data_IF_800397760594
#
_entry.id   IF_800397760594
#
_cell.length_a   1.000
_cell.length_b   1.000
_cell.length_c   1.000
_cell.angle_alpha   90.00
_cell.angle_beta   90.00
_cell.angle_gamma   90.00
#
_symmetry.space_group_name_H-M   'P 1'
#
loop_
_entity.id
_entity.type
_entity.pdbx_description
1 polymer ?
#
# COMPACT_ATOMS: atom_id res chain seq x y z
N UNK A 1 40.07 9.62 18.29
CA UNK A 1 38.59 8.70 18.20
C UNK A 1 38.61 7.78 17.33
N UNK A 2 38.81 6.41 18.68
CA UNK A 2 37.97 5.51 17.62
C UNK A 2 36.80 5.21 17.73
N UNK A 3 35.87 5.66 16.73
CA UNK A 3 34.25 5.47 16.69
C UNK A 3 33.90 3.70 16.99
N UNK A 4 33.78 3.50 18.07
CA UNK A 4 32.97 1.52 17.85
C UNK A 4 32.46 1.91 16.96
N UNK A 5 32.52 1.27 16.09
CA UNK A 5 31.73 0.72 14.63
C UNK A 5 30.68 -0.57 15.72
N UNK A 6 29.95 -0.08 16.04
CA UNK A 6 28.41 -0.90 16.48
C UNK A 6 28.14 -1.91 15.50
N UNK A 7 28.06 -3.22 15.63
CA UNK A 7 27.66 -4.01 15.15
C UNK A 7 26.55 -3.81 14.29
N UNK A 8 26.29 -4.34 12.79
CA UNK A 8 25.78 -3.80 11.68
C UNK A 8 24.27 -4.31 12.07
N UNK A 9 24.45 -5.60 12.77
CA UNK A 9 22.86 -6.32 13.23
C UNK A 9 22.27 -5.68 14.17
N UNK A 10 23.08 -4.58 15.23
CA UNK A 10 22.28 -3.62 16.44
C UNK A 10 22.04 -2.04 15.43
N UNK A 11 22.69 -1.84 14.67
CA UNK A 11 22.37 -0.77 14.03
C UNK A 11 21.04 -0.22 13.15
N UNK A 12 21.13 -1.51 12.52
CA UNK A 12 20.50 -1.70 11.36
C UNK A 12 19.08 -2.14 12.51
N UNK A 13 18.58 -3.07 13.19
CA UNK A 13 17.66 -3.19 14.13
C UNK A 13 16.88 -2.06 14.34
N UNK A 14 17.69 -1.28 15.26
CA UNK A 14 17.70 0.00 15.61
C UNK A 14 17.27 1.06 15.03
N UNK A 15 17.44 1.34 13.63
CA UNK A 15 17.33 1.90 12.79
C UNK A 15 15.64 1.76 12.39
N UNK A 16 15.57 0.03 11.75
CA UNK A 16 14.08 -0.37 11.93
C UNK A 16 13.02 0.03 12.68
N UNK A 17 13.60 -0.50 13.73
CA UNK A 17 12.41 -0.16 14.67
C UNK A 17 11.81 1.35 14.87
N UNK A 18 13.09 2.28 14.98
CA UNK A 18 12.66 3.44 14.86
C UNK A 18 11.90 4.14 13.58
N UNK A 19 12.28 3.52 12.17
CA UNK A 19 11.64 3.65 11.02
C UNK A 19 10.33 3.90 10.96
N UNK A 20 9.85 2.38 11.32
CA UNK A 20 9.10 1.69 11.54
C UNK A 20 7.86 2.34 12.21
N UNK A 21 8.43 2.75 13.20
CA UNK A 21 7.24 3.47 14.34
C UNK A 21 6.92 5.07 13.81
N UNK A 22 8.00 5.82 13.29
CA UNK A 22 8.16 7.18 12.92
C UNK A 22 7.69 7.13 11.55
N UNK A 23 7.39 6.23 10.49
CA UNK A 23 6.77 6.48 9.78
C UNK A 23 5.36 6.63 9.23
N UNK A 24 4.51 5.45 10.30
CA UNK A 24 3.46 6.37 10.42
C UNK A 24 2.45 7.31 11.12
N UNK A 25 3.76 7.76 12.08
CA UNK A 25 3.53 9.27 13.08
C UNK A 25 3.70 10.17 11.80
N UNK A 26 4.40 9.96 10.87
CA UNK A 26 4.81 11.14 10.14
C UNK A 26 3.49 11.24 8.96
N UNK A 27 3.02 9.91 8.52
CA UNK A 27 1.40 10.05 7.50
C UNK A 27 0.78 10.91 8.52
N UNK A 28 0.57 10.46 9.62
CA UNK A 28 -0.84 11.39 10.49
C UNK A 28 -0.75 12.99 10.19
N UNK A 29 0.45 13.43 9.91
CA UNK A 29 0.65 15.00 9.86
C UNK A 29 -0.26 15.11 9.01
N UNK A 30 -0.50 16.82 8.93
CA UNK A 30 -1.40 16.99 7.44
C UNK A 30 -0.61 18.03 6.99
N UNK A 31 0.48 17.18 6.55
CA UNK A 31 1.47 18.08 5.44
C UNK A 31 1.49 17.13 3.93
N UNK A 32 1.76 17.25 3.04
CA UNK A 32 2.22 16.88 2.21
C UNK A 32 3.42 16.17 2.06
N UNK A 33 3.28 14.79 1.93
CA UNK A 33 4.56 13.52 2.17
C UNK A 33 4.20 12.79 1.01
N UNK A 34 5.36 11.96 0.53
CA UNK A 34 5.83 10.67 -0.50
C UNK A 34 5.60 9.55 0.88
N UNK A 35 4.77 8.42 0.57
CA UNK A 35 5.12 7.44 1.38
C UNK A 35 5.60 5.73 0.56
N UNK A 36 6.01 5.86 -0.99
CA UNK A 36 6.87 4.88 -1.23
C UNK A 36 7.92 4.68 -0.88
N UNK A 37 8.96 6.33 -0.56
CA UNK A 37 10.31 5.99 -0.26
C UNK A 37 10.80 5.22 1.22
N UNK A 38 10.08 5.85 1.77
CA UNK A 38 10.44 5.42 3.83
C UNK A 38 9.72 3.98 3.69
N UNK A 39 9.12 3.45 2.81
CA UNK A 39 8.15 1.89 2.82
C UNK A 39 9.68 1.10 2.36
N UNK A 40 10.28 2.11 1.11
CA UNK A 40 10.87 1.42 0.30
C UNK A 40 12.46 1.44 1.28
N UNK A 41 12.97 2.08 1.80
CA UNK A 41 13.82 2.13 3.06
C UNK A 41 13.61 1.43 4.02
N UNK A 42 12.51 1.20 4.66
CA UNK A 42 12.57 0.22 5.64
C UNK A 42 12.51 -1.01 5.32
N UNK A 43 11.50 -1.42 3.98
CA UNK A 43 12.44 -2.71 3.51
C UNK A 43 13.55 -2.89 2.92
N UNK A 44 14.29 -2.07 2.29
CA UNK A 44 15.68 -2.51 2.14
C UNK A 44 16.90 -2.85 3.16
N UNK A 45 16.19 -1.97 4.46
CA UNK A 45 16.87 -2.41 5.99
C UNK A 45 16.86 -3.79 6.07
N UNK A 46 15.47 -3.79 6.60
CA UNK A 46 14.80 -5.21 6.79
C UNK A 46 15.36 -6.47 6.07
N UNK A 47 15.63 -6.58 4.45
CA UNK A 47 16.22 -7.20 3.52
C UNK A 47 17.53 -7.07 4.14
N UNK A 48 18.33 -6.13 4.02
CA UNK A 48 19.52 -6.20 4.34
C UNK A 48 20.02 -7.09 5.84
N UNK A 49 19.14 -6.37 6.84
CA UNK A 49 19.01 -6.97 8.06
C UNK A 49 19.37 -8.92 7.91
N UNK A 50 18.34 -9.28 7.16
CA UNK A 50 18.44 -10.84 6.72
C UNK A 50 19.53 -11.07 5.88
N UNK A 51 20.04 -10.71 4.41
CA UNK A 51 21.22 -10.86 4.19
C UNK A 51 22.44 -11.10 5.49
N UNK A 52 22.83 -10.11 5.94
CA UNK A 52 23.56 -10.24 7.13
C UNK A 52 23.73 -11.71 7.67
N UNK A 53 22.71 -11.63 8.03
CA UNK A 53 21.89 -13.19 8.95
C UNK A 53 23.35 -14.33 8.34
N UNK A 54 22.24 -14.76 6.74
CA UNK A 54 22.14 -15.46 6.03
C UNK A 54 23.67 -15.62 5.58
N UNK A 55 24.68 -14.76 5.74
CA UNK A 55 26.00 -14.16 5.04
C UNK A 55 26.69 -14.93 6.70
N UNK A 56 26.51 -14.64 7.57
CA UNK A 56 26.98 -15.11 8.92
C UNK A 56 26.49 -16.58 9.15
N UNK A 57 25.41 -17.18 9.19
CA UNK A 57 25.03 -18.16 9.10
C UNK A 57 25.70 -19.01 7.72
N UNK A 58 26.05 -19.28 6.28
CA UNK A 58 26.56 -19.13 5.38
C UNK A 58 27.76 -18.72 5.05
N UNK A 59 28.86 -18.63 5.46
CA UNK A 59 29.75 -18.09 4.97
C UNK A 59 30.93 -18.37 3.81
N UNK A 60 30.20 -19.67 3.03
CA UNK A 60 30.40 -20.19 1.89
C UNK A 60 29.57 -20.12 0.70
N UNK A 61 28.54 -19.60 0.99
CA UNK A 61 27.44 -19.46 -0.03
C UNK A 61 28.24 -18.41 -1.22
N UNK A 62 28.71 -17.17 -0.73
CA UNK A 62 28.94 -16.16 -1.18
C UNK A 62 27.71 -15.02 -1.60
N UNK A 63 27.00 -15.57 -0.21
CA UNK A 63 25.92 -14.33 0.19
C UNK A 63 25.84 -12.87 0.17
N UNK A 64 25.64 -12.21 -0.89
CA UNK A 64 25.94 -10.40 -1.42
C UNK A 64 24.61 -10.14 -0.14
N UNK A 65 24.63 -9.49 1.03
CA UNK A 65 23.96 -9.03 1.50
C UNK A 65 23.42 -7.64 1.03
N UNK A 66 23.56 -6.93 -0.15
CA UNK A 66 22.73 -5.91 -1.05
C UNK A 66 21.95 -6.51 -1.80
N UNK A 67 21.93 -7.37 -1.89
CA UNK A 67 20.70 -7.95 -3.21
C UNK A 67 19.78 -8.66 -2.26
N UNK A 68 19.82 -9.17 -1.24
CA UNK A 68 18.39 -9.44 -0.27
C UNK A 68 17.87 -7.87 0.31
N UNK A 69 18.61 -6.72 0.28
CA UNK A 69 18.33 -5.74 0.69
C UNK A 69 17.10 -4.76 -0.41
N UNK A 70 17.91 -5.51 -1.70
CA UNK A 70 16.42 -4.51 -3.23
C UNK A 70 15.31 -5.75 -2.66
N UNK A 71 15.85 -6.86 -2.54
CA UNK A 71 14.58 -7.71 -2.70
C UNK A 71 13.68 -7.12 -1.64
N UNK A 72 14.28 -7.00 -0.28
CA UNK A 72 13.10 -6.64 0.64
C UNK A 72 12.63 -5.44 0.18
N UNK A 73 13.52 -4.21 0.04
CA UNK A 73 12.70 -3.23 -0.49
C UNK A 73 11.28 -3.09 -1.67
N UNK A 74 11.79 -4.28 -2.33
CA UNK A 74 10.25 -4.50 -3.40
C UNK A 74 9.24 -5.03 -2.63
N UNK A 75 9.40 -5.60 -2.21
CA UNK A 75 8.78 -6.86 -1.11
C UNK A 75 7.89 -6.07 -0.43
N UNK A 76 8.30 -5.36 0.32
CA UNK A 76 7.52 -4.35 1.47
C UNK A 76 6.65 -3.40 0.55
N UNK A 77 7.28 -2.56 -0.33
CA UNK A 77 6.91 -1.76 -1.01
C UNK A 77 5.10 -2.30 -1.98
N UNK A 78 5.76 -3.27 -2.41
CA UNK A 78 4.95 -4.12 -2.84
C UNK A 78 3.04 -4.51 -1.83
N UNK A 79 3.82 -5.22 -1.00
CA UNK A 79 2.97 -5.66 0.20
C UNK A 79 1.76 -4.27 0.79
N UNK A 80 2.51 -3.54 0.64
CA UNK A 80 1.63 -1.99 1.54
C UNK A 80 0.76 -1.36 0.27
N UNK A 81 1.45 -0.91 -0.50
CA UNK A 81 1.22 -0.24 -2.00
C UNK A 81 0.09 -1.29 -2.79
N UNK A 82 -0.39 -2.84 -2.25
CA UNK A 82 -0.26 -3.72 -3.27
C UNK A 82 -0.21 -3.52 -4.60
N UNK A 83 0.78 -3.20 -5.26
CA UNK A 83 1.05 -3.03 -6.92
C UNK A 83 2.49 -3.70 -7.14
N UNK A 84 2.33 -4.47 -8.27
CA UNK A 84 3.39 -5.38 -8.69
C UNK A 84 3.97 -4.49 -9.39
N UNK A 85 3.79 -3.57 -9.62
CA UNK A 85 5.22 -2.43 -10.75
C UNK A 85 5.92 -1.74 -9.96
N UNK A 86 6.14 -2.29 -8.47
CA UNK A 86 7.74 -2.42 -7.66
C UNK A 86 8.80 -2.95 -7.81
N UNK A 87 8.19 -4.23 -8.33
CA UNK A 87 9.32 -5.02 -8.70
C UNK A 87 10.65 -3.95 -10.26
N UNK A 88 9.29 -4.20 -10.95
CA UNK A 88 9.59 -3.07 -12.27
C UNK A 88 10.72 -1.89 -12.25
N UNK A 89 10.23 -1.17 -11.11
CA UNK A 89 10.59 0.44 -10.79
C UNK A 89 12.44 0.28 -10.27
N UNK A 90 12.36 -1.21 -9.40
CA UNK A 90 13.36 -1.72 -8.74
C UNK A 90 14.30 -2.38 -10.02
N UNK A 91 13.72 -2.74 -10.71
CA UNK A 91 14.65 -3.30 -11.79
C UNK A 91 15.66 -2.72 -12.93
N UNK A 92 14.65 -1.44 -12.86
CA UNK A 92 14.91 -0.44 -13.91
C UNK A 92 16.28 0.65 -13.23
N UNK A 93 16.03 0.46 -11.83
CA UNK A 93 16.90 1.25 -10.57
C UNK A 93 18.34 0.72 -10.47
N UNK A 94 18.23 -0.93 -10.72
CA UNK A 94 19.43 -1.76 -10.61
C UNK A 94 20.14 -1.94 -11.71
N UNK A 95 19.59 -1.71 -12.94
CA UNK A 95 20.16 -2.15 -14.30
C UNK A 95 20.65 -3.57 -14.72
N UNK A 96 20.21 -4.24 -13.77
CA UNK A 96 20.69 -6.13 -13.87
C UNK A 96 19.95 -7.11 -14.01
N UNK A 97 19.41 -7.44 -14.31
CA UNK A 97 18.05 -8.68 -15.54
C UNK A 97 18.03 -9.67 -14.65
N UNK A 98 19.67 -10.15 -14.65
CA UNK A 98 19.57 -11.58 -14.17
C UNK A 98 19.29 -11.54 -12.94
N UNK A 99 19.16 -11.19 -11.54
CA UNK A 99 18.26 -11.38 -10.45
C UNK A 99 16.63 -10.67 -10.70
N UNK A 100 15.89 -10.74 -11.69
CA UNK A 100 14.73 -10.36 -12.06
C UNK A 100 13.84 -11.27 -11.50
N UNK A 101 13.77 -12.19 -11.58
CA UNK A 101 12.94 -13.45 -11.34
C UNK A 101 13.06 -13.94 -9.61
N UNK A 102 13.57 -13.42 -9.13
CA UNK A 102 13.78 -14.12 -7.72
C UNK A 102 12.80 -12.64 -6.89
N UNK A 103 13.20 -11.86 -7.09
CA UNK A 103 12.55 -10.57 -6.88
C UNK A 103 11.14 -10.08 -7.11
N UNK A 104 10.81 -10.69 -8.55
CA UNK A 104 9.18 -10.61 -8.54
C UNK A 104 8.47 -11.81 -7.97
N UNK A 105 9.12 -13.17 -8.11
CA UNK A 105 8.54 -13.87 -7.03
C UNK A 105 8.05 -13.70 -5.55
N UNK A 106 8.88 -12.94 -5.01
CA UNK A 106 9.55 -12.25 -3.71
C UNK A 106 7.80 -11.37 -3.46
N UNK A 107 8.02 -10.19 -4.53
CA UNK A 107 6.90 -9.12 -5.05
C UNK A 107 5.69 -10.02 -4.41
N UNK A 108 5.41 -10.91 -5.61
CA UNK A 108 4.11 -11.93 -5.55
C UNK A 108 3.52 -12.04 -4.25
N UNK A 109 4.74 -12.69 -3.34
CA UNK A 109 4.28 -13.82 -2.54
C UNK A 109 4.01 -12.35 -1.36
N UNK A 110 4.69 -11.33 -1.14
CA UNK A 110 4.61 -10.54 -0.04
C UNK A 110 2.59 -9.53 -0.70
N UNK A 111 2.68 -9.13 -1.65
CA UNK A 111 1.43 -8.83 -2.63
C UNK A 111 0.37 -9.76 -2.19
N UNK A 112 0.34 -10.95 -2.41
CA UNK A 112 -0.36 -11.99 -1.99
C UNK A 112 -0.83 -12.27 -0.39
N UNK A 113 0.11 -11.81 0.37
CA UNK A 113 0.32 -12.28 1.44
C UNK A 113 -0.43 -10.89 1.91
N UNK A 114 -0.06 -10.29 1.74
CA UNK A 114 -0.83 -8.44 2.38
C UNK A 114 -2.27 -8.38 1.45
N UNK A 115 -2.45 -8.92 0.56
CA UNK A 115 -4.28 -8.85 0.21
C UNK A 115 -5.26 -9.47 0.71
N UNK A 116 -4.60 -10.38 1.71
CA UNK A 116 -5.57 -11.19 2.83
C UNK A 116 -5.58 -10.73 3.75
N UNK A 117 -4.42 -9.97 4.32
CA UNK A 117 -4.85 -9.20 6.01
C UNK A 117 -5.13 -8.12 5.59
N UNK A 118 -4.78 -7.07 4.78
CA UNK A 118 -5.04 -5.43 5.27
C UNK A 118 -5.58 -4.96 3.61
N UNK A 119 -6.25 -3.97 3.53
CA UNK A 119 -6.17 -3.16 2.20
C UNK A 119 -5.18 -2.53 2.19
N UNK A 120 -4.63 -2.06 0.85
CA UNK A 120 -3.80 -1.25 0.11
C UNK A 120 -3.75 0.16 1.38
N UNK A 121 -2.54 0.70 1.24
CA UNK A 121 -2.27 1.64 2.41
C UNK A 121 -2.86 3.21 1.68
N UNK A 122 -2.92 2.96 0.29
CA UNK A 122 -3.39 4.05 -0.43
C UNK A 122 -5.14 4.15 -0.12
N UNK A 123 -5.91 2.89 -0.48
CA UNK A 123 -7.26 2.80 0.04
C UNK A 123 -7.34 3.13 1.23
N UNK A 124 -6.62 2.95 2.65
CA UNK A 124 -7.24 3.22 3.93
C UNK A 124 -7.01 5.09 3.83
N UNK A 125 -5.93 5.42 2.91
CA UNK A 125 -5.70 6.84 2.98
C UNK A 125 -6.78 7.32 2.35
N UNK A 126 -7.37 7.02 1.28
CA UNK A 126 -9.07 7.35 0.73
C UNK A 126 -10.12 7.22 1.36
N UNK A 127 -10.08 6.22 2.58
CA UNK A 127 -11.57 6.12 2.90
C UNK A 127 -10.85 7.23 4.23
N UNK A 128 -10.03 7.57 4.74
CA UNK A 128 -9.49 8.46 6.15
C UNK A 128 -9.78 9.89 5.54
N UNK A 129 -9.80 9.86 4.13
CA UNK A 129 -10.05 11.43 3.54
C UNK A 129 -11.60 11.73 3.35
N UNK A 130 -12.51 10.73 2.94
CA UNK A 130 -13.79 10.67 2.45
C UNK A 130 -14.19 10.90 1.25
N UNK A 131 -13.03 11.18 0.80
CA UNK A 131 -13.43 10.99 -1.02
C UNK A 131 -14.18 9.81 -1.48
N UNK A 132 -15.42 10.39 -2.52
CA UNK A 132 -15.82 9.38 -2.73
C UNK A 132 -14.73 8.68 -3.90
N UNK A 133 -14.71 7.39 -3.94
CA UNK A 133 -14.09 6.70 -5.34
C UNK A 133 -14.92 5.11 -5.65
N UNK A 134 -15.16 5.04 -6.40
CA UNK A 134 -15.44 3.64 -6.89
C UNK A 134 -14.87 2.64 -6.63
N UNK A 135 -15.01 1.34 -5.76
CA UNK A 135 -14.32 0.47 -5.67
C UNK A 135 -14.13 -0.38 -6.98
N UNK A 136 -12.94 -0.75 -7.16
CA UNK A 136 -12.14 -1.63 -8.36
C UNK A 136 -13.06 -3.12 -7.90
N UNK A 137 -13.60 -3.31 -6.61
CA UNK A 137 -14.20 -4.80 -6.98
C UNK A 137 -15.55 -4.36 -6.64
N UNK A 138 -16.24 -4.82 -7.50
CA UNK A 138 -17.71 -4.68 -7.81
C UNK A 138 -18.39 -4.93 -6.47
N UNK A 139 -18.80 -4.68 -5.26
CA UNK A 139 -19.32 -5.11 -4.59
C UNK A 139 -20.97 -5.61 -4.95
N UNK A 140 -21.33 -6.83 -4.49
CA UNK A 140 -22.67 -7.78 -5.32
C UNK A 140 -23.46 -7.00 -5.36
N UNK A 141 -24.28 -5.59 -4.22
CA UNK A 141 -24.80 -4.45 -4.27
C UNK A 141 -24.91 -3.26 -5.77
N UNK A 142 -23.63 -3.45 -5.98
CA UNK A 142 -23.10 -2.27 -7.34
C UNK A 142 -23.67 -3.48 -8.88
N UNK A 143 -23.87 -5.11 -8.51
CA UNK A 143 -24.42 -5.80 -9.52
C UNK A 143 -25.61 -5.63 -9.67
N UNK A 144 -26.14 -5.94 -9.00
CA UNK A 144 -27.92 -6.09 -8.91
C UNK A 144 -28.24 -4.13 -9.23
N UNK A 145 -27.40 -3.42 -8.87
CA UNK A 145 -27.98 -1.58 -9.27
C UNK A 145 -28.01 -1.46 -10.46
N UNK A 146 -29.37 -0.98 -10.79
CA UNK A 146 -29.48 -0.74 -11.56
C UNK A 146 -29.71 1.08 -12.35
N UNK A 147 -29.09 1.41 -13.85
CA UNK A 147 -28.98 2.63 -14.07
C UNK A 147 -30.56 3.89 -13.40
N UNK A 148 -31.94 2.69 -13.17
CA UNK A 148 -33.29 3.39 -12.74
C UNK A 148 -32.75 3.74 -11.13
N UNK A 149 -32.08 3.16 -10.85
CA UNK A 149 -31.84 3.08 -9.10
C UNK A 149 -30.74 4.33 -8.61
N UNK A 150 -29.92 4.49 -9.87
CA UNK A 150 -28.85 5.92 -9.72
C UNK A 150 -29.01 6.64 -9.95
N UNK A 151 -29.64 6.91 -11.30
CA UNK A 151 -30.21 8.00 -11.95
C UNK A 151 -31.33 8.77 -11.56
N UNK A 152 -30.93 10.44 -11.33
CA UNK A 152 -31.81 11.47 -11.10
C UNK A 152 -33.12 11.12 -11.78
N UNK A 153 -34.19 10.67 -11.38
CA UNK A 153 -35.48 11.12 -12.49
C UNK A 153 -36.18 12.89 -12.60
N UNK A 154 -35.23 13.51 -13.87
CA UNK A 154 -36.18 14.70 -14.15
C UNK A 154 -37.08 15.12 -14.46
N UNK A 155 -38.16 14.07 -14.70
CA UNK A 155 -39.36 14.13 -14.88
C UNK A 155 -40.58 14.37 -13.77
N UNK A 156 -39.73 14.21 -12.24
CA UNK A 156 -41.23 14.38 -11.08
C UNK A 156 -40.50 15.58 -10.38
N UNK A 157 -39.88 16.60 -10.94
CA UNK A 157 -39.34 17.98 -10.49
C UNK A 157 -40.00 18.89 -11.24
N UNK A 158 -41.07 19.30 -10.32
CA UNK A 158 -42.01 20.61 -10.24
C UNK A 158 -41.59 21.60 -11.16
N UNK A 159 -40.42 22.08 -11.11
CA UNK A 159 -39.34 23.38 -11.33
C UNK A 159 -38.35 22.77 -12.42
N UNK A 160 -38.41 21.78 -13.09
CA UNK A 160 -37.89 21.71 -14.33
C UNK A 160 -36.26 22.27 -14.32
N UNK A 161 -35.78 22.49 -13.35
CA UNK A 161 -34.09 22.79 -13.18
C UNK A 161 -33.76 21.72 -12.99
N UNK A 162 -32.13 21.31 -13.53
CA UNK A 162 -31.09 20.69 -13.10
C UNK A 162 -30.86 20.89 -11.66
N UNK A 163 -30.88 20.14 -10.80
CA UNK A 163 -29.82 20.54 -9.27
C UNK A 163 -28.54 20.61 -9.32
N UNK A 164 -28.33 21.42 -8.48
CA UNK A 164 -27.20 22.13 -8.77
C UNK A 164 -25.38 20.96 -8.20
N UNK A 165 -24.80 21.31 -8.96
CA UNK A 165 -23.69 19.78 -8.69
C UNK A 165 -23.13 19.18 -7.28
N UNK A 166 -23.35 20.45 -6.73
CA UNK A 166 -23.03 20.05 -5.18
C UNK A 166 -23.97 19.17 -4.07
N UNK A 167 -24.82 19.48 -4.58
CA UNK A 167 -26.61 18.62 -3.85
C UNK A 167 -26.43 17.10 -3.93
N UNK A 168 -26.36 16.88 -5.40
CA UNK A 168 -26.42 15.78 -5.94
C UNK A 168 -24.94 14.50 -5.39
N UNK A 169 -23.66 15.19 -5.11
CA UNK A 169 -22.42 14.68 -4.32
C UNK A 169 -23.03 13.94 -2.89
N UNK A 170 -23.69 14.79 -2.13
CA UNK A 170 -23.82 14.67 -0.64
C UNK A 170 -24.60 13.37 -0.71
N UNK A 171 -25.70 13.28 -1.28
CA UNK A 171 -26.48 12.23 -1.17
C UNK A 171 -26.22 11.01 -1.63
N UNK A 172 -25.04 11.09 -2.46
CA UNK A 172 -24.55 9.19 -3.31
C UNK A 172 -23.44 9.48 -2.21
N UNK A 173 -23.15 10.07 -1.16
CA UNK A 173 -22.54 8.99 -0.51
C UNK A 173 -22.81 8.60 0.99
N UNK A 174 -24.56 9.00 1.45
CA UNK A 174 -25.25 7.92 2.30
C UNK A 174 -25.09 7.08 1.82
N UNK A 175 -25.96 6.94 0.99
CA UNK A 175 -26.52 5.44 0.25
C UNK A 175 -25.02 4.35 0.33
N UNK A 176 -24.11 4.59 0.59
CA UNK A 176 -22.86 4.00 0.31
C UNK A 176 -22.68 3.26 1.57
N UNK A 177 -22.59 4.47 2.58
CA UNK A 177 -22.27 4.32 4.30
C UNK A 177 -23.44 3.84 5.31
N UNK A 178 -24.59 3.90 5.03
CA UNK A 178 -25.99 4.09 5.68
C UNK A 178 -26.34 2.63 5.89
N UNK A 179 -25.98 1.62 4.68
CA UNK A 179 -26.59 0.07 4.87
C UNK A 179 -26.02 -1.00 5.64
N UNK A 180 -26.35 -0.44 6.98
CA UNK A 180 -26.19 -1.57 8.00
C UNK A 180 -27.69 -1.34 9.00
N UNK A 181 -28.57 -2.02 8.61
CA UNK A 181 -29.79 -2.27 9.28
C UNK A 181 -30.74 -2.31 8.30
N UNK A 182 -31.60 -3.78 8.53
CA UNK A 182 -32.80 -3.34 7.75
C UNK A 182 -32.92 -5.15 7.31
N UNK A 183 -32.23 -6.32 7.47
CA UNK A 183 -32.79 -7.44 6.91
C UNK A 183 -33.93 -8.07 8.18
N UNK A 184 -35.09 -7.39 7.33
CA UNK A 184 -36.78 -8.28 7.67
C UNK A 184 -37.30 -9.79 7.44
N UNK A 185 -37.05 -10.45 8.28
CA UNK A 185 -37.86 -11.49 7.75
C UNK A 185 -38.46 -11.60 8.96
#
# INVERSE_FOLDING_TARGET
>A
MMWATPSPFWTLACWLALKLALTPASLALPIPCGLFTPLFAIGAAFGRLWGEVLHAALPHAGVVPGAYAVVGAAALTSGATHTLSTSVIVFELTGQLHHMLPVLVAVLIAYAVAGTFTASVYDVLLSLRGIPYLPRVHSALLYDAYAKDVMHRYADDADGVPPTPDAEAADGADVVVGGSGGGGG
#
